data_IF_356612790903
#
_entry.id   IF_356612790903
#
_cell.length_a   1.000
_cell.length_b   1.000
_cell.length_c   1.000
_cell.angle_alpha   90.00
_cell.angle_beta   90.00
_cell.angle_gamma   90.00
#
_symmetry.space_group_name_H-M   'P 1'
#
loop_
_entity.id
_entity.type
_entity.pdbx_description
1 polymer ?
#
# COMPACT_ATOMS: atom_id res chain seq x y z
N UNK A 1 -13.39 3.60 -2.56
CA UNK A 1 -13.77 2.64 -1.55
C UNK A 1 -13.59 1.36 -1.88
N UNK A 2 -15.17 1.30 -3.00
CA UNK A 2 -15.10 -0.53 -3.41
C UNK A 2 -14.38 -0.65 -4.24
N UNK A 3 -13.60 0.20 -4.65
CA UNK A 3 -11.91 -0.47 -5.82
C UNK A 3 -11.03 -0.77 -5.26
N UNK A 4 -10.59 -0.64 -4.41
CA UNK A 4 -9.62 -0.63 -3.47
C UNK A 4 -10.15 -2.31 -2.56
N UNK A 5 -11.14 -2.50 -2.06
CA UNK A 5 -11.59 -3.55 -1.50
C UNK A 5 -11.29 -4.93 -2.99
N UNK A 6 -12.45 -4.15 -3.70
CA UNK A 6 -12.02 -5.64 -5.22
C UNK A 6 -10.66 -5.92 -5.27
N UNK A 7 -9.71 -4.71 -5.59
CA UNK A 7 -8.23 -4.86 -6.11
C UNK A 7 -7.24 -5.71 -4.91
N UNK A 8 -7.55 -5.26 -3.52
CA UNK A 8 -7.24 -6.01 -2.34
C UNK A 8 -7.59 -7.21 -2.20
N UNK A 9 -8.86 -7.75 -2.45
CA UNK A 9 -9.06 -9.11 -2.28
C UNK A 9 -8.55 -9.93 -3.61
N UNK A 10 -8.59 -9.31 -4.91
CA UNK A 10 -8.20 -10.17 -6.32
C UNK A 10 -6.29 -10.97 -5.68
N UNK A 11 -5.65 -10.00 -5.30
CA UNK A 11 -4.34 -9.86 -5.33
C UNK A 11 -4.33 -10.92 -4.27
N UNK A 12 -5.03 -10.77 -2.92
CA UNK A 12 -4.77 -11.42 -1.85
C UNK A 12 -5.19 -12.94 -2.47
N UNK A 13 -6.53 -13.14 -2.70
CA UNK A 13 -7.26 -14.38 -3.44
C UNK A 13 -5.78 -15.15 -4.41
N UNK A 14 -5.40 -14.28 -5.63
CA UNK A 14 -4.49 -14.15 -6.46
C UNK A 14 -3.41 -15.16 -5.85
N UNK A 15 -2.54 -14.73 -4.80
CA UNK A 15 -1.61 -15.00 -4.40
C UNK A 15 -1.82 -16.28 -3.56
N UNK A 16 -2.62 -16.21 -2.82
CA UNK A 16 -3.05 -17.20 -2.03
C UNK A 16 -3.46 -18.61 -2.58
N UNK A 17 -3.63 -18.42 -4.39
CA UNK A 17 -4.01 -19.74 -4.65
C UNK A 17 -2.63 -19.77 -5.69
N UNK A 18 -1.89 -18.88 -5.80
CA UNK A 18 0.03 -19.50 -6.60
C UNK A 18 0.30 -19.90 -5.39
N UNK A 19 1.16 -19.83 -4.01
CA UNK A 19 1.84 -19.80 -3.37
C UNK A 19 1.44 -20.43 -2.22
N UNK A 20 1.97 -21.57 -1.74
CA UNK A 20 2.50 -22.16 -0.13
C UNK A 20 2.91 -21.01 0.83
N UNK A 21 2.44 -21.34 1.81
CA UNK A 21 3.08 -20.20 3.00
C UNK A 21 3.26 -18.93 3.09
N UNK A 22 2.16 -18.25 2.21
CA UNK A 22 2.09 -16.30 2.39
C UNK A 22 1.38 -16.59 3.46
N UNK A 23 1.96 -15.62 4.20
CA UNK A 23 1.39 -14.71 5.32
C UNK A 23 0.70 -13.28 4.88
N UNK A 24 -0.27 -13.25 5.42
CA UNK A 24 -0.91 -11.52 4.76
C UNK A 24 -1.16 -10.57 6.40
N UNK A 25 -0.87 -9.85 6.01
CA UNK A 25 -1.74 -8.87 7.31
C UNK A 25 -1.87 -7.87 6.75
N UNK A 26 -3.09 -6.94 7.44
CA UNK A 26 -3.80 -6.07 6.62
C UNK A 26 -4.02 -5.13 8.04
N UNK A 27 -3.69 -3.84 7.13
CA UNK A 27 -3.42 -2.33 7.53
C UNK A 27 -4.64 -1.43 7.17
N UNK A 28 -5.29 -1.55 8.22
CA UNK A 28 -6.31 -0.28 7.95
C UNK A 28 -5.96 1.35 8.67
N UNK A 29 -6.50 2.46 7.70
CA UNK A 29 -5.49 3.65 8.23
C UNK A 29 -6.65 5.01 7.79
N UNK A 30 -6.35 5.67 9.17
CA UNK A 30 -7.10 6.92 9.09
C UNK A 30 -6.08 8.37 8.98
N UNK A 31 -6.57 8.91 10.38
CA UNK A 31 -5.53 9.26 11.47
C UNK A 31 -4.60 8.82 11.89
N UNK A 32 -5.57 7.58 12.10
CA UNK A 32 -3.85 6.06 12.88
C UNK A 32 -4.47 4.97 12.47
N UNK A 33 -3.36 4.19 12.34
CA UNK A 33 -3.22 3.00 11.89
C UNK A 33 -3.58 2.05 12.97
N UNK A 34 -3.69 0.42 12.30
CA UNK A 34 -4.08 -0.05 13.00
C UNK A 34 -3.93 -1.70 12.17
N UNK A 35 -3.59 -2.79 13.05
CA UNK A 35 -3.75 -4.21 12.44
C UNK A 35 -4.97 -4.49 12.42
N UNK A 36 -5.76 -5.34 11.87
CA UNK A 36 -6.68 -5.75 11.67
C UNK A 36 -6.57 -7.52 11.10
N UNK A 37 -7.84 -8.43 11.14
CA UNK A 37 -8.37 -9.45 10.56
C UNK A 37 -8.52 -9.40 9.19
N UNK A 38 -8.59 -10.14 8.50
CA UNK A 38 -8.72 -10.39 7.11
C UNK A 38 -10.33 -9.69 6.95
N UNK A 39 -11.36 -10.36 7.82
CA UNK A 39 -12.58 -9.72 7.55
C UNK A 39 -12.99 -8.91 8.06
N UNK A 40 -12.08 -7.97 8.85
CA UNK A 40 -12.61 -6.27 9.22
C UNK A 40 -11.79 -5.64 8.23
N UNK A 41 -11.01 -6.28 7.84
CA UNK A 41 -10.29 -5.51 6.33
C UNK A 41 -11.24 -5.22 5.22
N UNK A 42 -11.57 -6.01 4.65
CA UNK A 42 -12.33 -6.12 3.81
C UNK A 42 -14.28 -5.72 4.12
N UNK A 43 -14.23 -5.32 5.26
CA UNK A 43 -16.15 -4.82 5.41
C UNK A 43 -16.01 -3.78 6.63
N UNK A 44 -14.90 -3.27 7.12
CA UNK A 44 -14.41 -1.68 7.22
C UNK A 44 -14.68 -0.53 6.30
N UNK A 45 -15.30 0.76 6.75
CA UNK A 45 -15.43 1.87 6.04
C UNK A 45 -14.99 2.91 7.22
N UNK A 46 -13.69 3.04 6.79
CA UNK A 46 -13.08 4.21 7.45
C UNK A 46 -13.53 5.47 6.99
N UNK A 47 -13.66 6.35 7.59
CA UNK A 47 -14.22 7.97 7.61
C UNK A 47 -13.38 8.90 8.61
N UNK A 48 -12.34 9.70 8.62
CA UNK A 48 -11.62 10.39 8.35
C UNK A 48 -10.84 11.10 8.04
N UNK A 49 -9.66 11.42 8.20
CA UNK A 49 -8.74 12.40 7.51
C UNK A 49 -7.88 10.89 7.37
N UNK A 50 -6.74 11.68 6.17
CA UNK A 50 -5.73 10.32 6.06
C UNK A 50 -4.39 10.69 6.24
N UNK A 51 -3.73 10.00 7.38
CA UNK A 51 -2.59 10.00 8.21
C UNK A 51 -1.59 9.16 7.49
N UNK A 52 -1.30 9.02 5.92
CA UNK A 52 -0.56 7.78 5.61
C UNK A 52 0.99 7.35 6.43
N UNK A 53 1.54 8.33 7.33
CA UNK A 53 2.35 7.84 7.47
C UNK A 53 2.52 7.17 9.00
N UNK A 54 1.37 7.25 9.66
CA UNK A 54 0.73 5.65 11.08
C UNK A 54 0.90 4.95 9.96
N UNK A 55 0.24 4.14 8.68
CA UNK A 55 0.06 3.20 8.12
C UNK A 55 1.44 2.40 8.05
N UNK A 56 2.38 3.24 6.92
CA UNK A 56 3.87 2.80 6.77
C UNK A 56 4.74 2.54 8.22
N UNK A 57 4.89 3.72 9.61
CA UNK A 57 4.99 3.21 10.58
C UNK A 57 4.69 1.85 11.19
N UNK A 58 3.16 1.60 11.27
CA UNK A 58 2.64 0.34 11.75
C UNK A 58 3.27 -1.33 10.42
N UNK A 59 3.38 -0.57 9.53
CA UNK A 59 4.06 -1.60 8.64
C UNK A 59 5.15 -2.04 8.57
N UNK A 60 6.10 -0.70 9.34
CA UNK A 60 7.77 -1.10 9.74
C UNK A 60 7.89 -1.72 11.45
N UNK A 61 7.01 -1.40 11.81
CA UNK A 61 6.81 -2.32 13.46
C UNK A 61 6.17 -3.77 13.32
N UNK A 62 4.93 -3.87 11.97
CA UNK A 62 4.98 -5.24 12.09
C UNK A 62 6.28 -6.40 11.39
N UNK A 63 7.02 -5.75 10.38
CA UNK A 63 8.14 -6.20 9.52
C UNK A 63 8.95 -6.57 11.13
N UNK A 64 9.70 -5.20 11.35
CA UNK A 64 10.91 -5.52 12.52
C UNK A 64 10.35 -6.62 13.43
N UNK A 65 9.37 -6.50 13.99
CA UNK A 65 8.59 -7.63 15.11
C UNK A 65 8.62 -9.20 14.54
N UNK A 66 8.28 -9.17 13.31
CA UNK A 66 7.30 -10.74 13.00
C UNK A 66 8.36 -10.67 11.91
N UNK A 67 9.05 -10.35 11.10
CA UNK A 67 9.42 -10.55 9.55
C UNK A 67 10.55 -9.76 9.34
N UNK A 68 11.84 -10.56 9.46
CA UNK A 68 13.41 -10.43 9.27
C UNK A 68 13.69 -10.40 7.66
N UNK A 69 14.04 -9.73 7.25
CA UNK A 69 14.18 -9.36 5.79
C UNK A 69 14.97 -10.18 5.07
N UNK A 70 15.71 -10.34 5.80
CA UNK A 70 16.61 -11.45 5.63
C UNK A 70 16.20 -13.25 5.15
N UNK A 71 15.07 -12.96 5.86
CA UNK A 71 14.07 -14.48 5.87
C UNK A 71 12.62 -15.05 4.88
N UNK A 72 12.59 -13.58 5.12
CA UNK A 72 11.22 -13.25 4.05
C UNK A 72 11.46 -12.23 3.15
N UNK A 73 10.55 -12.64 2.07
CA UNK A 73 10.43 -11.69 0.72
C UNK A 73 9.16 -10.90 1.31
N UNK A 74 9.12 -9.60 0.74
CA UNK A 74 8.32 -8.55 2.06
C UNK A 74 7.78 -7.93 0.61
N UNK A 75 6.09 -7.72 0.18
CA UNK A 75 5.61 -7.02 -0.32
C UNK A 75 4.34 -6.45 0.04
N UNK A 76 4.55 -4.83 0.36
CA UNK A 76 3.27 -4.10 0.73
C UNK A 76 2.87 -3.79 -0.69
N UNK A 77 1.43 -3.77 -0.11
CA UNK A 77 0.12 -3.31 -0.61
C UNK A 77 -0.30 -2.08 -0.51
N UNK A 78 -0.06 -0.76 -0.72
CA UNK A 78 -0.85 0.15 -0.17
C UNK A 78 -1.91 0.94 -1.14
N UNK A 79 -3.25 0.99 -0.80
CA UNK A 79 -3.94 1.85 -1.08
C UNK A 79 -4.67 3.11 -0.82
N UNK A 80 -4.87 4.22 -1.53
CA UNK A 80 -5.48 5.17 -1.03
C UNK A 80 -5.82 6.19 -2.26
N UNK A 81 -6.44 7.35 -2.01
CA UNK A 81 -7.03 8.31 -2.98
C UNK A 81 -5.75 9.27 -2.74
N UNK A 82 -4.69 9.44 -2.63
CA UNK A 82 -3.81 10.16 -2.28
C UNK A 82 -3.93 11.58 -1.71
N UNK A 83 -5.13 11.79 -0.57
CA UNK A 83 -5.04 12.70 0.12
C UNK A 83 -3.96 12.23 1.56
N UNK A 84 -3.64 13.48 1.89
CA UNK A 84 -2.79 13.30 3.22
C UNK A 84 -2.79 14.24 3.75
N UNK A 85 -2.30 14.04 5.59
CA UNK A 85 -2.69 15.17 6.14
C UNK A 85 -2.09 16.17 5.86
N UNK A 86 -1.00 16.54 5.72
CA UNK A 86 0.19 17.51 5.67
C UNK A 86 0.94 17.00 5.30
N UNK A 87 1.98 18.79 4.14
CA UNK A 87 3.12 18.19 3.76
C UNK A 87 4.10 17.60 4.69
N UNK A 88 4.29 18.05 6.49
CA UNK A 88 4.90 17.01 7.11
C UNK A 88 4.52 15.74 6.92
N UNK A 89 3.71 14.96 7.11
CA UNK A 89 3.16 13.53 7.21
C UNK A 89 3.83 13.17 5.18
N UNK A 90 3.55 14.37 4.77
CA UNK A 90 4.01 13.63 3.41
C UNK A 90 5.46 13.53 3.08
N UNK A 91 6.59 14.41 4.07
CA UNK A 91 7.68 14.14 4.01
C UNK A 91 8.10 12.83 4.50
N UNK A 92 7.45 12.96 5.83
CA UNK A 92 7.30 11.99 6.98
C UNK A 92 7.46 10.43 5.98
N UNK A 93 6.37 10.33 5.45
CA UNK A 93 6.09 9.27 4.44
C UNK A 93 7.31 8.69 3.52
N UNK A 94 7.76 9.84 2.52
CA UNK A 94 8.99 9.62 1.91
C UNK A 94 10.29 9.31 2.66
N UNK A 95 10.11 9.52 3.89
CA UNK A 95 11.55 9.03 4.61
C UNK A 95 11.60 7.45 5.12
N UNK A 96 10.03 7.70 5.73
CA UNK A 96 10.13 5.85 5.98
C UNK A 96 10.17 5.06 4.76
N UNK A 97 9.51 5.30 3.74
CA UNK A 97 9.74 4.27 2.23
C UNK A 97 11.40 4.37 1.99
N UNK A 98 11.77 6.10 1.93
CA UNK A 98 12.99 5.37 1.77
C UNK A 98 14.16 4.57 2.35
N UNK A 99 14.08 4.99 3.90
CA UNK A 99 14.96 4.68 4.32
C UNK A 99 14.82 3.14 5.23
N UNK A 100 13.68 2.96 5.30
CA UNK A 100 12.76 1.77 5.97
C UNK A 100 12.21 0.30 5.19
N UNK A 101 11.26 1.01 4.52
CA UNK A 101 10.68 0.13 3.80
C UNK A 101 11.10 -0.55 2.30
N UNK A 102 11.24 0.52 1.77
CA UNK A 102 12.19 0.45 0.33
C UNK A 102 13.48 -0.76 0.74
N UNK A 103 14.05 -0.49 1.84
CA UNK A 103 15.59 -1.17 2.31
C UNK A 103 14.95 -2.85 2.18
N UNK A 104 14.05 -3.05 3.25
CA UNK A 104 13.58 -4.54 3.75
C UNK A 104 12.63 -4.84 2.51
N UNK A 105 12.05 -4.15 1.83
CA UNK A 105 10.99 -5.09 0.73
C UNK A 105 11.32 -5.38 -0.07
N UNK A 106 11.15 -6.41 -0.99
CA UNK A 106 11.61 -6.58 -2.36
C UNK A 106 10.85 -6.17 -3.41
N UNK A 107 9.29 -5.45 -3.07
CA UNK A 107 8.30 -4.65 -3.89
C UNK A 107 7.66 -3.98 -3.10
N UNK A 108 7.38 -2.37 -3.34
CA UNK A 108 6.50 -1.35 -2.61
C UNK A 108 5.42 -1.59 -3.66
N UNK A 109 4.34 -1.59 -3.71
CA UNK A 109 3.00 -1.16 -4.58
C UNK A 109 2.10 0.25 -3.48
N UNK A 110 1.84 0.94 -4.90
CA UNK A 110 1.15 2.16 -4.39
C UNK A 110 0.23 2.40 -5.42
N UNK A 111 -0.92 1.76 -5.19
CA UNK A 111 -2.51 2.36 -6.08
C UNK A 111 -2.90 3.49 -5.32
N UNK A 112 -3.04 4.83 -6.27
CA UNK A 112 -4.19 5.84 -6.11
C UNK A 112 -5.27 5.46 -6.70
N UNK A 113 -6.19 5.09 -5.68
CA UNK A 113 -7.87 5.40 -6.60
C UNK A 113 -8.08 6.54 -6.54
N UNK A 114 -9.16 6.87 -7.58
CA UNK A 114 -9.69 7.92 -8.00
C UNK A 114 -10.75 8.27 -7.24
N UNK A 115 -10.95 9.69 -6.31
CA UNK A 115 -12.03 9.75 -5.52
C UNK A 115 -12.94 10.54 -6.75
N UNK A 116 -14.42 10.77 -5.99
CA UNK A 116 -15.35 11.63 -6.58
C UNK A 116 -15.11 13.45 -6.11
N UNK A 117 -14.26 13.54 -5.34
CA UNK A 117 -14.25 14.74 -4.65
C UNK A 117 -12.83 15.63 -5.04
N UNK A 118 -12.22 14.60 -5.65
CA UNK A 118 -10.45 15.11 -5.90
C UNK A 118 -9.89 13.77 -5.28
N UNK A 119 -8.43 13.46 -6.15
CA UNK A 119 -7.72 12.51 -5.66
C UNK A 119 -6.60 13.68 -5.41
N UNK A 120 -5.62 13.35 -4.18
CA UNK A 120 -4.85 13.87 -3.57
C UNK A 120 -3.20 13.60 -4.41
N UNK A 121 -2.26 14.48 -4.00
CA UNK A 121 -1.40 14.41 -4.82
C UNK A 121 0.14 13.25 -4.45
N UNK A 122 0.03 12.41 -3.52
CA UNK A 122 0.64 11.66 -2.73
C UNK A 122 1.04 10.60 -3.94
N UNK A 123 0.67 10.38 -5.31
CA UNK A 123 1.55 9.53 -6.20
C UNK A 123 2.36 10.31 -7.14
N UNK A 124 2.17 11.70 -7.05
CA UNK A 124 3.02 12.31 -7.89
C UNK A 124 4.21 12.61 -6.53
N UNK A 125 4.03 12.85 -5.57
CA UNK A 125 5.19 13.50 -4.54
C UNK A 125 6.09 12.23 -4.36
N UNK A 126 5.18 10.74 -4.45
CA UNK A 126 6.60 9.59 -4.53
C UNK A 126 7.16 9.53 -5.81
N UNK A 127 6.70 9.78 -7.05
CA UNK A 127 7.18 10.26 -8.33
C UNK A 127 7.98 10.72 -8.42
N UNK A 128 8.28 11.98 -7.98
CA UNK A 128 9.40 12.83 -7.30
C UNK A 128 10.03 12.36 -6.42
N UNK A 129 9.78 12.54 -5.54
CA UNK A 129 11.06 11.86 -4.37
C UNK A 129 11.47 10.69 -4.21
N UNK A 130 11.21 9.61 -5.40
CA UNK A 130 11.81 8.05 -5.52
C UNK A 130 11.42 7.37 -6.58
N UNK A 131 11.46 8.26 -7.52
CA UNK A 131 11.14 7.56 -9.33
C UNK A 131 12.12 6.18 -9.67
N UNK A 132 13.60 6.44 -9.12
CA UNK A 132 14.85 6.17 -9.41
C UNK A 132 14.80 4.21 -8.68
N UNK A 133 13.48 4.46 -7.94
CA UNK A 133 13.90 3.37 -6.79
C UNK A 133 13.00 2.43 -7.08
N UNK A 134 13.85 1.33 -8.07
CA UNK A 134 13.22 0.13 -9.03
C UNK A 134 12.30 -0.74 -7.74
N UNK A 135 12.31 -0.71 -6.58
CA UNK A 135 11.29 -1.84 -5.71
C UNK A 135 10.01 -0.46 -5.79
N UNK A 136 10.01 0.22 -6.00
CA UNK A 136 8.41 0.99 -6.34
C UNK A 136 8.31 0.91 -7.03
N UNK A 137 6.38 0.54 -7.30
CA UNK A 137 5.62 0.53 -8.47
C UNK A 137 4.28 1.33 -7.63
N UNK A 138 4.06 2.32 -8.60
CA UNK A 138 2.79 3.05 -8.58
C UNK A 138 1.47 2.93 -9.66
N UNK A 139 0.61 2.46 -9.29
CA UNK A 139 -0.59 2.68 -10.25
C UNK A 139 -1.68 3.90 -9.99
N UNK A 140 -2.34 4.43 -11.27
CA UNK A 140 -3.67 5.22 -10.79
C UNK A 140 -4.16 4.48 -11.87
N UNK A 141 -5.71 4.03 -10.20
CA UNK A 141 -6.76 3.14 -10.93
C UNK A 141 -8.29 4.09 -10.46
N UNK A 142 -8.38 4.77 -12.06
CA UNK A 142 -9.73 5.46 -11.83
C UNK A 142 -10.73 5.03 -11.93
N UNK A 143 -10.90 3.81 -12.26
CA UNK A 143 -12.36 2.78 -12.41
C UNK A 143 -11.99 1.60 -12.31
N UNK A 144 -13.33 0.95 -12.42
CA UNK A 144 -13.24 -0.35 -12.15
C UNK A 144 -12.55 -1.08 -13.52
N UNK A 145 -12.49 -0.74 -14.65
CA UNK A 145 -11.87 -1.36 -15.78
C UNK A 145 -10.47 -1.22 -15.51
N UNK A 146 -10.17 0.00 -14.88
CA UNK A 146 -8.34 0.25 -14.71
C UNK A 146 -7.71 -1.04 -13.81
N UNK A 147 -8.72 -1.65 -12.89
CA UNK A 147 -8.50 -2.72 -11.65
C UNK A 147 -7.71 -4.27 -12.26
N UNK A 148 -8.20 -4.40 -13.59
CA UNK A 148 -6.86 -5.49 -14.16
C UNK A 148 -5.66 -4.87 -14.49
N UNK A 149 -5.55 -3.56 -15.12
CA UNK A 149 -4.89 -3.03 -15.42
C UNK A 149 -3.56 -3.01 -14.28
N UNK A 150 -3.70 -2.26 -13.07
CA UNK A 150 -3.15 -2.14 -11.94
C UNK A 150 -2.26 -3.92 -11.42
N UNK A 151 -3.37 -4.56 -11.07
CA UNK A 151 -3.12 -5.86 -10.66
C UNK A 151 -1.52 -6.66 -11.79
N UNK A 152 -1.97 -6.14 -12.76
CA UNK A 152 -0.48 -6.71 -13.88
C UNK A 152 0.31 -5.74 -14.22
N UNK A 153 0.15 -4.27 -13.30
CA UNK A 153 1.27 -3.54 -13.06
C UNK A 153 2.35 -4.13 -11.69
N UNK A 154 1.87 -4.04 -10.95
CA UNK A 154 2.11 -4.89 -9.61
C UNK A 154 2.40 -6.53 -9.83
N UNK A 155 1.87 -7.55 -10.16
CA UNK A 155 2.42 -8.50 -9.89
C UNK A 155 3.03 -9.24 -11.42
N UNK A 156 3.10 -8.17 -12.27
CA UNK A 156 3.73 -8.44 -13.89
C UNK A 156 5.21 -7.81 -13.28
N UNK A 157 5.78 -7.23 -12.94
CA UNK A 157 7.41 -6.74 -12.13
C UNK A 157 8.34 -7.22 -10.96
N UNK A 158 7.24 -8.25 -10.76
CA UNK A 158 7.61 -8.80 -9.74
C UNK A 158 9.30 -9.99 -9.94
N UNK A 159 10.56 -9.96 -9.34
CA UNK A 159 11.58 -10.19 -9.76
C UNK A 159 11.88 -11.06 -8.74
#
# INVERSE_FOLDING_TARGET
KEIVRIESFWIDTWLRSQYAGIESRYIIHDSTAREVDRETFFHTRESGGTMISSAYTTCVEIIDADYASSEWNIYPFHFSDGDNWSVDDTLLCIDLLKNQLLPISNLFCYGQVESPYGSGQFIKDLREHLKIDERLITSEIRDRDAIIGSIKEFLGRGK
#
